data_IF_466068179124
#
_entry.id   IF_466068179124
#
_cell.length_a   1.000
_cell.length_b   1.000
_cell.length_c   1.000
_cell.angle_alpha   90.00
_cell.angle_beta   90.00
_cell.angle_gamma   90.00
#
_symmetry.space_group_name_H-M   'P 1'
#
loop_
_entity.id
_entity.type
_entity.pdbx_description
1 polymer ?
#
# COMPACT_ATOMS: atom_id res chain seq x y z
N UNK A 1 17.05 6.55 -4.02
CA UNK A 1 15.73 6.53 -3.03
C UNK A 1 15.33 4.82 -4.43
N UNK A 2 15.93 3.72 -3.67
CA UNK A 2 14.82 2.63 -4.14
C UNK A 2 13.25 3.12 -3.86
N UNK A 3 12.68 3.02 -4.41
CA UNK A 3 10.73 3.24 -4.29
C UNK A 3 10.91 1.71 -4.36
N UNK A 4 9.80 1.04 -3.75
CA UNK A 4 8.71 0.08 -4.12
C UNK A 4 8.54 0.12 -5.78
N UNK A 5 8.27 0.93 -6.28
CA UNK A 5 8.53 0.91 -8.14
C UNK A 5 9.45 -0.13 -8.18
N UNK A 6 10.48 -0.26 -7.63
CA UNK A 6 11.52 -1.50 -7.79
C UNK A 6 10.89 -2.77 -6.88
N UNK A 7 10.23 -2.96 -6.06
CA UNK A 7 9.55 -4.26 -5.93
C UNK A 7 9.20 -4.59 -6.56
N UNK A 8 9.25 -5.70 -6.89
CA UNK A 8 8.86 -6.52 -8.33
C UNK A 8 7.61 -7.47 -7.24
N UNK A 9 6.32 -6.59 -7.31
CA UNK A 9 4.94 -7.01 -6.60
C UNK A 9 4.37 -8.64 -6.96
N UNK A 10 5.63 -8.96 -8.62
CA UNK A 10 5.27 -10.21 -8.86
C UNK A 10 5.51 -11.30 -7.92
N UNK A 11 4.71 -12.40 -7.99
CA UNK A 11 4.75 -13.29 -6.91
C UNK A 11 4.53 -13.19 -5.73
N UNK A 12 4.38 -12.14 -5.11
CA UNK A 12 3.68 -11.68 -3.98
C UNK A 12 2.63 -12.18 -3.99
N UNK A 13 1.65 -13.29 -4.27
CA UNK A 13 0.37 -13.58 -4.71
C UNK A 13 0.14 -13.96 -3.59
N UNK A 14 0.42 -14.43 -2.32
CA UNK A 14 0.16 -14.49 -0.81
C UNK A 14 0.10 -13.79 0.20
N UNK A 15 0.62 -12.32 -0.14
CA UNK A 15 0.84 -11.06 0.86
C UNK A 15 -0.67 -10.59 1.18
N UNK A 16 -0.59 -10.34 2.20
CA UNK A 16 -2.53 -9.90 2.48
C UNK A 16 -1.83 -8.27 3.12
N UNK A 17 -1.06 -8.35 4.49
CA UNK A 17 -0.71 -7.43 5.03
C UNK A 17 0.36 -6.67 4.44
N UNK A 18 0.39 -5.35 4.42
CA UNK A 18 2.04 -4.70 4.70
C UNK A 18 2.01 -3.26 5.19
N UNK A 19 3.18 -3.06 6.07
CA UNK A 19 3.13 -2.09 6.71
C UNK A 19 4.63 -0.88 6.05
N UNK A 20 4.21 0.34 5.65
CA UNK A 20 4.70 1.06 5.27
C UNK A 20 5.00 2.19 5.92
N UNK A 21 3.93 2.23 7.11
CA UNK A 21 4.62 3.60 8.46
C UNK A 21 5.62 3.78 8.89
N UNK A 22 6.04 5.03 9.22
CA UNK A 22 7.69 5.77 9.19
C UNK A 22 8.41 5.15 8.42
N UNK A 23 7.90 5.41 6.57
CA UNK A 23 8.59 4.95 5.73
C UNK A 23 9.11 6.54 5.01
N UNK A 24 10.08 6.58 4.09
CA UNK A 24 9.30 7.59 2.90
C UNK A 24 9.26 6.78 1.52
N UNK A 25 8.26 6.04 1.86
CA UNK A 25 7.27 5.64 0.68
C UNK A 25 6.17 6.38 0.15
N UNK A 26 6.58 6.33 -1.59
CA UNK A 26 5.16 7.79 -1.60
C UNK A 26 4.63 7.20 -2.40
N UNK A 27 4.57 5.86 -3.70
CA UNK A 27 3.77 5.64 -4.89
C UNK A 27 3.36 4.15 -4.74
N UNK A 28 2.31 4.20 -4.13
CA UNK A 28 1.16 3.05 -4.00
C UNK A 28 0.60 2.64 -4.95
N UNK A 29 0.62 2.64 -6.06
CA UNK A 29 0.53 2.14 -7.59
C UNK A 29 0.79 0.70 -7.74
N UNK A 30 1.73 0.49 -7.42
CA UNK A 30 2.03 -1.58 -7.22
C UNK A 30 1.40 -2.33 -6.63
N UNK A 31 0.90 -1.71 -5.03
CA UNK A 31 0.10 -2.58 -3.88
C UNK A 31 -1.38 -2.66 -4.38
N UNK A 32 -2.08 -1.54 -5.67
CA UNK A 32 -3.15 -2.10 -6.29
C UNK A 32 -3.32 -3.24 -6.81
N UNK A 33 -2.11 -3.95 -7.39
CA UNK A 33 -1.51 -4.97 -8.48
C UNK A 33 -2.15 -6.48 -7.93
N UNK A 34 -1.44 -6.14 -6.18
CA UNK A 34 -1.17 -7.38 -5.53
C UNK A 34 -2.72 -8.12 -5.28
N UNK A 35 -2.85 -9.34 -5.79
CA UNK A 35 -4.10 -9.93 -6.25
C UNK A 35 -4.58 -10.42 -4.63
N UNK A 36 -4.05 -10.83 -3.43
CA UNK A 36 -4.42 -11.05 -2.51
C UNK A 36 -4.79 -9.71 -1.43
N UNK A 37 -3.77 -8.76 -1.42
CA UNK A 37 -3.45 -7.77 -0.16
C UNK A 37 -5.03 -6.79 0.34
N UNK A 38 -4.77 -7.19 1.69
CA UNK A 38 -5.97 -6.74 2.45
C UNK A 38 -6.19 -5.75 3.09
N UNK A 39 -4.70 -5.39 3.83
CA UNK A 39 -4.30 -4.35 4.75
C UNK A 39 -3.30 -3.63 4.13
N UNK A 40 -3.24 -1.95 4.31
CA UNK A 40 -2.09 -1.64 4.12
C UNK A 40 -1.80 -0.83 5.13
N UNK A 41 -0.50 -0.64 6.17
CA UNK A 41 -0.48 0.46 6.91
C UNK A 41 0.16 1.43 6.85
N UNK A 42 -0.27 2.70 6.73
CA UNK A 42 0.65 3.95 6.47
C UNK A 42 0.44 4.73 7.60
N UNK A 43 1.70 5.90 7.33
CA UNK A 43 1.33 7.17 8.67
C UNK A 43 0.42 8.16 8.48
N UNK A 44 0.48 9.15 8.81
CA UNK A 44 -1.11 9.51 8.33
C UNK A 44 -0.07 11.19 7.67
N UNK A 45 -0.99 11.13 7.05
CA UNK A 45 -0.88 11.98 5.64
C UNK A 45 -0.09 11.84 4.33
N UNK A 46 0.48 10.31 4.55
CA UNK A 46 1.81 9.72 3.53
C UNK A 46 0.47 9.86 2.68
N UNK A 47 -0.64 8.81 2.63
CA UNK A 47 -1.25 8.84 1.24
C UNK A 47 -2.65 9.73 1.09
N UNK A 48 -2.78 10.28 -0.29
CA UNK A 48 -3.80 11.07 -0.48
C UNK A 48 -5.02 10.56 -0.06
N UNK A 49 -6.17 11.47 -0.20
CA UNK A 49 -7.99 11.54 -0.30
C UNK A 49 -8.28 10.14 -0.98
N UNK A 50 -7.62 10.67 -2.74
CA UNK A 50 -7.79 10.04 -3.76
C UNK A 50 -6.84 8.75 -3.55
N UNK A 51 -6.21 8.72 -3.45
CA UNK A 51 -5.63 6.72 -3.46
C UNK A 51 -6.14 6.40 -2.19
N UNK A 52 -6.53 6.73 -0.80
CA UNK A 52 -7.23 6.03 0.06
C UNK A 52 -8.78 5.41 -0.44
N UNK A 53 -9.13 5.83 -1.21
CA UNK A 53 -10.68 5.88 -2.24
C UNK A 53 -10.33 4.73 -2.38
N UNK A 54 -8.97 4.13 -3.36
CA UNK A 54 -8.61 3.31 -4.59
C UNK A 54 -8.65 2.27 -4.04
N UNK A 55 -7.91 2.56 -2.58
CA UNK A 55 -7.86 1.31 -1.80
C UNK A 55 -8.45 0.41 -1.26
N UNK A 56 -10.43 1.16 -0.78
CA UNK A 56 -11.40 0.88 -0.75
C UNK A 56 -12.29 0.53 -1.63
N UNK A 57 -12.24 1.28 -2.98
CA UNK A 57 -13.19 0.55 -3.79
C UNK A 57 -12.27 -1.05 -4.36
N UNK A 58 -11.08 -1.33 -4.50
CA UNK A 58 -10.40 -3.12 -4.19
C UNK A 58 -10.73 -3.54 -2.66
N UNK A 59 -11.36 -3.12 -1.51
CA UNK A 59 -11.62 -4.12 -0.34
C UNK A 59 -10.36 -3.97 0.48
N UNK A 60 -9.90 -3.06 0.24
CA UNK A 60 -8.58 -2.91 0.74
C UNK A 60 -8.77 -2.23 2.37
N UNK A 61 -8.50 -2.28 3.52
CA UNK A 61 -8.33 -1.84 4.24
C UNK A 61 -7.03 -0.48 4.77
N UNK A 62 -7.10 0.64 4.83
CA UNK A 62 -6.01 1.31 5.03
C UNK A 62 -6.07 1.75 6.76
N UNK A 63 -4.98 1.24 7.40
CA UNK A 63 -4.89 1.97 8.80
C UNK A 63 -3.77 2.75 8.99
N UNK A 64 -4.24 3.81 9.51
CA UNK A 64 -3.70 5.33 10.00
C UNK A 64 -2.69 4.75 11.19
N UNK A 65 -1.57 5.00 11.50
CA UNK A 65 -0.45 4.53 12.51
C UNK A 65 0.08 5.98 12.94
N UNK A 66 0.10 6.27 14.51
CA UNK A 66 1.04 7.53 14.84
C UNK A 66 2.40 7.84 14.78
#
# INVERSE_FOLDING_TARGET
MENLSTLSVYGLDKLQEINIAHTDFTDFEGLLELPNLKEVDVSDSMMSEEMMQRFKDKGITVTILD
#
